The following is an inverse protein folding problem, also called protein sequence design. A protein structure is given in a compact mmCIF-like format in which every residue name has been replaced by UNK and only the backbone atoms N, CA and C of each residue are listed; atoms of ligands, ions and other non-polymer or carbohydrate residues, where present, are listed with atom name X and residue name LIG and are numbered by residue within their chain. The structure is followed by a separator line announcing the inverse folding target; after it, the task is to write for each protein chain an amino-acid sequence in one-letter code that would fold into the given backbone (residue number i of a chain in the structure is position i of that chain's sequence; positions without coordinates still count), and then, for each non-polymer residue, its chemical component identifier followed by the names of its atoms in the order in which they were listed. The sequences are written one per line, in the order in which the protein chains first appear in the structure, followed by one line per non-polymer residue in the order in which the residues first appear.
data_IF_045598851884
#
_entry.id   IF_045598851884
#
_cell.length_a   1.000
_cell.length_b   1.000
_cell.length_c   1.000
_cell.angle_alpha   90.00
_cell.angle_beta   90.00
_cell.angle_gamma   90.00
#
_symmetry.space_group_name_H-M   'P 1'
#
loop_
_entity.id
_entity.type
_entity.pdbx_description
1 polymer ?
#
# COMPACT_ATOMS: atom_id res chain seq x y z
N UNK A 1 -5.73 -11.25 -10.60
CA UNK A 1 -4.56 -11.56 -11.91
C UNK A 1 -3.72 -11.28 -12.18
N UNK A 2 -4.23 -9.23 -12.27
CA UNK A 2 -3.20 -8.44 -12.76
C UNK A 2 -2.36 -8.23 -11.78
N UNK A 3 -2.12 -7.65 -10.68
CA UNK A 3 -1.24 -7.27 -9.37
C UNK A 3 -0.58 -8.43 -8.83
N UNK A 4 -1.11 -9.43 -9.25
CA UNK A 4 -0.16 -10.81 -8.69
C UNK A 4 1.29 -11.48 -9.87
N UNK A 5 0.51 -11.43 -11.21
CA UNK A 5 1.52 -11.51 -12.23
C UNK A 5 2.59 -10.32 -12.31
N UNK A 6 1.89 -9.20 -12.06
CA UNK A 6 3.06 -7.89 -12.21
C UNK A 6 3.78 -8.17 -11.05
N UNK A 7 3.53 -8.47 -9.15
CA UNK A 7 4.10 -8.92 -8.80
C UNK A 7 5.24 -9.90 -8.35
N UNK A 8 4.68 -10.61 -9.20
CA UNK A 8 5.63 -12.26 -9.91
C UNK A 8 6.65 -11.87 -11.01
N UNK A 9 6.38 -10.88 -11.83
CA UNK A 9 7.30 -10.49 -13.05
C UNK A 9 7.99 -9.51 -11.86
N UNK A 10 8.22 -8.53 -11.31
CA UNK A 10 9.04 -8.00 -10.17
C UNK A 10 10.10 -8.63 -9.39
N UNK A 11 9.70 -9.82 -9.21
CA UNK A 11 10.07 -10.73 -7.95
C UNK A 11 11.24 -11.68 -8.69
N UNK A 12 11.01 -11.88 -9.76
CA UNK A 12 12.11 -12.52 -10.46
C UNK A 12 13.05 -11.68 -10.68
N UNK A 13 12.74 -10.58 -11.74
CA UNK A 13 13.83 -9.94 -11.86
C UNK A 13 14.47 -9.22 -10.78
N UNK A 14 14.52 -9.40 -9.59
CA UNK A 14 15.39 -8.82 -8.38
C UNK A 14 15.57 -10.33 -7.79
N UNK A 15 15.54 -11.71 -8.34
CA UNK A 15 16.36 -12.52 -7.56
C UNK A 15 15.35 -13.30 -6.13
N UNK A 16 13.65 -12.24 -6.04
CA UNK A 16 13.62 -12.39 -4.83
C UNK A 16 12.32 -14.06 -5.13
N UNK A 17 12.08 -14.58 -4.01
CA UNK A 17 11.69 -16.04 -3.63
C UNK A 17 10.16 -15.38 -3.18
N UNK A 18 9.27 -16.11 -4.04
CA UNK A 18 7.67 -15.54 -3.34
C UNK A 18 6.98 -16.87 -3.19
N UNK A 19 7.05 -16.51 -1.69
CA UNK A 19 5.82 -17.96 -1.10
C UNK A 19 4.37 -17.57 -1.74
N UNK A 20 3.56 -18.73 -2.53
CA UNK A 20 2.14 -18.64 -2.53
C UNK A 20 1.72 -19.98 -1.36
N UNK A 21 2.47 -20.13 -0.30
CA UNK A 21 1.68 -20.62 1.27
C UNK A 21 0.71 -20.20 1.81
N UNK A 22 -0.75 -20.53 1.69
CA UNK A 22 -2.21 -20.18 2.07
C UNK A 22 -1.72 -19.97 3.76
N UNK A 23 -2.04 -19.38 4.63
CA UNK A 23 -1.88 -19.04 5.35
C UNK A 23 -2.30 -19.88 6.30
N UNK A 24 -2.11 -21.00 7.43
CA UNK A 24 -3.08 -21.69 7.80
C UNK A 24 -4.43 -21.22 9.25
N UNK A 25 -3.95 -19.78 9.90
CA UNK A 25 -4.52 -18.99 10.55
C UNK A 25 -5.08 -18.22 9.98
N UNK A 26 -6.34 -18.49 9.32
CA UNK A 26 -6.88 -17.97 8.14
C UNK A 26 -7.66 -17.02 9.38
N UNK A 27 -7.45 -15.31 9.64
CA UNK A 27 -8.12 -14.69 10.78
C UNK A 27 -9.60 -14.58 9.84
N UNK A 28 -10.50 -15.00 11.06
CA UNK A 28 -12.49 -15.23 10.25
C UNK A 28 -13.15 -13.96 10.34
N UNK A 29 -13.08 -13.49 9.49
CA UNK A 29 -14.20 -12.39 9.66
C UNK A 29 -13.42 -10.92 8.40
N UNK A 30 -14.43 -9.77 8.55
CA UNK A 30 -13.84 -8.78 7.54
C UNK A 30 -13.54 -7.52 8.17
N UNK A 31 -12.23 -6.91 7.82
CA UNK A 31 -11.78 -5.64 8.68
C UNK A 31 -12.85 -4.93 8.59
N UNK A 32 -12.93 -4.00 9.67
CA UNK A 32 -13.76 -2.65 9.27
C UNK A 32 -13.07 -1.82 8.37
N UNK A 33 -14.16 -1.34 7.35
CA UNK A 33 -13.91 -0.83 5.86
C UNK A 33 -13.51 0.57 6.14
N UNK A 34 -13.62 1.43 5.19
CA UNK A 34 -13.60 2.85 5.38
C UNK A 34 -14.28 3.51 6.46
N UNK A 35 -13.50 4.93 6.95
CA UNK A 35 -14.75 5.92 7.66
C UNK A 35 -15.86 6.63 6.91
N UNK A 36 -16.83 6.29 7.10
CA UNK A 36 -18.10 7.37 6.14
C UNK A 36 -18.09 8.25 6.89
N UNK A 37 -18.71 9.51 6.60
CA UNK A 37 -18.92 10.60 7.75
C UNK A 37 -20.51 10.79 6.66
N UNK A 38 -21.63 11.07 7.38
CA UNK A 38 -22.62 11.55 6.94
C UNK A 38 -23.01 12.86 6.61
N UNK A 39 -23.24 13.14 5.16
CA UNK A 39 -23.22 14.13 4.46
C UNK A 39 -24.10 15.23 5.28
N UNK A 40 -24.08 16.67 5.10
CA UNK A 40 -25.14 17.30 5.60
C UNK A 40 -25.70 17.94 4.45
N UNK A 41 -26.78 17.86 4.19
CA UNK A 41 -27.62 17.79 3.00
C UNK A 41 -27.79 19.36 2.97
N UNK A 42 -28.44 19.96 1.80
CA UNK A 42 -28.77 21.12 1.66
C UNK A 42 -27.61 22.23 0.77
N UNK A 43 -27.93 23.34 0.37
CA UNK A 43 -27.47 24.01 -0.70
C UNK A 43 -26.62 24.69 0.13
N UNK A 44 -25.14 24.80 -0.02
CA UNK A 44 -23.85 25.50 0.54
C UNK A 44 -23.64 26.53 0.34
N UNK A 45 -24.73 27.93 0.61
CA UNK A 45 -24.18 29.45 -0.32
C UNK A 45 -23.46 29.94 -0.03
N UNK A 46 -22.41 30.23 1.18
CA UNK A 46 -21.32 30.90 2.68
C UNK A 46 -20.58 30.57 1.45
N UNK A 47 -19.76 29.72 1.49
CA UNK A 47 -18.53 29.60 0.78
C UNK A 47 -18.37 28.57 -0.19
N UNK A 48 -17.50 28.47 -1.73
CA UNK A 48 -16.64 27.46 -1.73
C UNK A 48 -16.72 26.14 -1.53
N UNK A 49 -17.18 25.00 -1.85
CA UNK A 49 -17.13 23.48 -1.57
C UNK A 49 -15.83 22.80 -2.35
N UNK A 50 -14.40 22.62 -1.98
CA UNK A 50 -13.89 21.54 -2.65
C UNK A 50 -13.51 20.00 -2.13
N UNK A 51 -13.30 19.30 -3.19
CA UNK A 51 -13.35 18.01 -3.02
C UNK A 51 -11.63 17.85 -2.88
N UNK A 52 -11.24 18.04 -1.45
CA UNK A 52 -10.09 17.36 -0.99
C UNK A 52 -9.82 16.11 -0.60
N UNK A 53 -9.04 15.15 -1.42
CA UNK A 53 -8.94 13.93 -1.51
C UNK A 53 -7.12 13.56 -1.33
N UNK A 54 -7.07 12.28 -1.33
CA UNK A 54 -5.38 11.74 -1.06
C UNK A 54 -4.93 10.97 -2.81
N UNK A 55 -4.27 11.37 -2.69
CA UNK A 55 -3.49 10.77 -4.18
C UNK A 55 -2.99 9.17 -3.50
N UNK A 56 -3.96 8.20 -3.54
CA UNK A 56 -3.04 6.65 -3.21
C UNK A 56 -3.57 6.68 -1.97
N UNK A 57 -4.63 7.17 -1.07
CA UNK A 57 -4.32 6.92 0.07
C UNK A 57 -3.28 5.74 1.13
N UNK A 58 -4.48 4.52 0.23
CA UNK A 58 -3.70 3.11 0.74
C UNK A 58 -2.24 2.79 0.27
N UNK A 59 -1.67 2.77 -0.88
CA UNK A 59 -0.50 3.16 -0.86
C UNK A 59 0.09 4.28 -0.22
N UNK A 60 0.26 5.61 0.13
CA UNK A 60 0.62 6.36 1.13
C UNK A 60 0.95 5.45 2.25
N UNK A 61 0.21 4.82 3.13
CA UNK A 61 -0.24 4.39 4.37
C UNK A 61 0.60 3.42 4.32
N UNK A 62 0.18 2.26 3.76
CA UNK A 62 1.91 1.36 3.26
C UNK A 62 3.18 1.75 3.36
N UNK A 63 3.52 2.42 2.42
CA UNK A 63 5.04 2.75 2.57
C UNK A 63 5.52 3.42 3.91
N UNK A 64 4.44 4.64 3.99
CA UNK A 64 4.63 5.29 5.67
C UNK A 64 4.95 4.29 6.34
N UNK A 65 3.85 3.72 6.62
CA UNK A 65 4.03 2.78 7.95
C UNK A 65 5.30 1.37 7.67
N UNK A 66 5.62 0.61 6.81
CA UNK A 66 6.30 -0.12 6.44
C UNK A 66 8.08 1.17 6.81
N UNK A 67 8.12 1.99 6.44
CA UNK A 67 9.27 2.92 6.54
C UNK A 67 9.59 3.07 7.98
N UNK A 68 8.72 3.46 9.24
CA UNK A 68 8.37 3.48 10.34
C UNK A 68 8.89 2.35 11.23
N UNK A 69 8.29 0.87 10.69
CA UNK A 69 8.61 -0.06 11.05
C UNK A 69 10.16 -0.47 11.37
N UNK A 70 10.44 -0.05 9.84
CA UNK A 70 12.37 -0.33 9.85
C UNK A 70 13.05 0.51 10.15
N UNK A 71 12.88 1.71 10.17
CA UNK A 71 13.82 2.69 11.34
C UNK A 71 13.19 2.18 12.85
N UNK A 72 12.47 1.77 13.27
CA UNK A 72 12.03 1.46 14.37
C UNK A 72 13.51 0.17 14.85
N UNK A 73 13.22 -1.13 14.07
CA UNK A 73 13.59 -2.23 13.97
C UNK A 73 15.39 -2.57 13.42
N UNK A 74 15.78 -1.69 13.40
CA UNK A 74 16.93 -1.77 12.29
C UNK A 74 17.07 -2.82 11.18
N UNK A 75 16.41 -3.14 10.71
CA UNK A 75 16.16 -3.91 9.49
C UNK A 75 16.70 -3.19 8.47
N UNK A 76 17.14 -4.40 7.54
CA UNK A 76 17.89 -4.01 6.16
C UNK A 76 16.82 -4.10 5.33
N UNK A 77 17.08 -3.32 3.79
CA UNK A 77 15.76 -2.82 3.17
C UNK A 77 15.95 -3.27 1.92
N UNK A 78 14.93 -3.17 1.28
CA UNK A 78 15.08 -3.56 -0.33
C UNK A 78 14.69 -2.82 -0.85
N UNK A 79 14.94 -1.42 -1.86
CA UNK A 79 14.60 -0.68 -2.78
C UNK A 79 13.71 -1.53 -3.70
N UNK A 80 12.56 -1.01 -3.96
CA UNK A 80 11.80 -1.11 -5.32
C UNK A 80 11.40 0.17 -5.85
N UNK A 81 11.99 -0.27 -7.38
CA UNK A 81 11.73 1.16 -8.19
C UNK A 81 11.05 0.72 -9.32
N UNK A 82 9.47 0.92 -9.72
CA UNK A 82 9.29 0.78 -11.15
C UNK A 82 8.07 1.85 -11.42
N UNK A 83 8.40 2.18 -13.01
CA UNK A 83 7.92 2.95 -13.72
C UNK A 83 5.60 2.59 -13.50
N UNK A 84 5.02 3.82 -13.06
CA UNK A 84 3.81 3.60 -13.00
C UNK A 84 3.06 4.82 -13.40
N UNK A 85 2.18 4.87 -14.85
CA UNK A 85 1.18 5.59 -15.04
C UNK A 85 2.64 6.88 -15.41
N UNK A 86 3.17 6.31 -16.41
CA UNK A 86 4.47 7.68 -16.30
C UNK A 86 5.41 8.06 -15.67
N UNK A 87 5.35 7.83 -14.29
CA UNK A 87 6.14 7.92 -13.16
C UNK A 87 7.07 7.37 -12.52
N UNK A 88 8.04 7.71 -11.56
CA UNK A 88 8.95 6.29 -11.00
C UNK A 88 8.50 6.23 -9.81
N UNK A 89 7.74 4.94 -9.46
CA UNK A 89 7.64 4.70 -8.11
C UNK A 89 8.59 4.05 -7.26
N UNK A 90 8.91 4.38 -6.46
CA UNK A 90 10.23 4.34 -5.13
C UNK A 90 9.24 3.24 -4.24
N UNK A 91 9.24 2.29 -3.42
CA UNK A 91 9.05 1.56 -2.43
C UNK A 91 9.96 0.90 -1.63
N UNK A 92 10.15 0.22 -0.47
CA UNK A 92 10.89 -0.12 0.06
C UNK A 92 9.93 -1.84 0.76
N UNK A 93 11.14 -2.30 0.62
CA UNK A 93 10.21 -4.01 1.66
C UNK A 93 11.77 -4.24 2.72
N UNK A 94 11.27 -5.08 3.90
CA UNK A 94 12.25 -5.26 4.64
C UNK A 94 12.59 -6.73 4.03
N UNK A 95 13.70 -7.21 3.88
CA UNK A 95 14.68 -8.12 4.10
C UNK A 95 14.87 -9.16 4.62
N UNK A 96 13.69 -9.96 4.89
CA UNK A 96 13.96 -11.22 5.40
C UNK A 96 15.33 -11.86 5.24
N UNK A 97 16.06 -12.35 5.85
CA UNK A 97 16.87 -13.72 5.94
C UNK A 97 16.55 -14.97 5.58
N UNK A 98 16.21 -15.73 4.78
CA UNK A 98 15.82 -16.91 4.79
C UNK A 98 16.72 -18.03 4.32
#
# INVERSE_FOLDING_TARGET
MKVQNLFGTYAVKRDMAISKKVHENIEKGKYPGAYVYPPKKGIESKRPVTGLDFASLYLSIIMVYNANIVQNNGNNLHKIEFLFNNYIVQAWCIHHDN
#
